data_IF_800194654238
#
_entry.id   IF_800194654238
#
_cell.length_a   1.000
_cell.length_b   1.000
_cell.length_c   1.000
_cell.angle_alpha   90.00
_cell.angle_beta   90.00
_cell.angle_gamma   90.00
#
_symmetry.space_group_name_H-M   'P 1'
#
loop_
_entity.id
_entity.type
_entity.pdbx_description
1 polymer ?
#
# COMPACT_ATOMS: atom_id res chain seq x y z
N UNK A 1 -8.34 -14.86 -10.26
CA UNK A 1 -7.98 -13.76 -9.73
C UNK A 1 -6.56 -14.36 -9.45
N UNK A 2 -5.69 -13.29 -10.56
CA UNK A 2 -3.76 -13.97 -10.35
C UNK A 2 -3.74 -13.69 -8.71
N UNK A 3 -2.64 -14.68 -8.00
CA UNK A 3 -2.24 -14.85 -6.36
C UNK A 3 -0.77 -13.76 -6.69
N UNK A 4 -1.06 -12.91 -5.40
CA UNK A 4 -0.23 -11.96 -5.21
C UNK A 4 0.75 -12.41 -3.58
N UNK A 5 1.97 -12.03 -3.69
CA UNK A 5 2.29 -12.08 -2.31
C UNK A 5 2.82 -10.86 -1.73
N UNK A 6 3.44 -10.57 -0.48
CA UNK A 6 4.33 -9.59 0.02
C UNK A 6 5.69 -10.20 0.05
N UNK A 7 6.88 -9.12 -0.93
CA UNK A 7 7.82 -9.41 -0.67
C UNK A 7 8.55 -8.13 0.13
N UNK A 8 9.41 -8.62 1.05
CA UNK A 8 10.27 -7.67 1.73
C UNK A 8 11.57 -7.44 0.72
N UNK A 9 11.68 -6.68 0.21
CA UNK A 9 12.96 -6.22 -0.40
C UNK A 9 14.19 -6.23 0.48
N UNK A 10 15.42 -6.72 -0.18
CA UNK A 10 16.46 -6.98 -0.11
C UNK A 10 17.37 -5.57 -0.77
N UNK A 11 18.73 -4.60 -0.03
CA UNK A 11 19.27 -3.78 -0.62
C UNK A 11 19.50 -3.87 -2.06
N UNK A 12 19.54 -5.16 -2.81
CA UNK A 12 20.07 -5.28 -4.76
C UNK A 12 18.84 -4.92 -4.84
N UNK A 13 17.51 -4.74 -4.30
CA UNK A 13 16.42 -5.28 -4.88
C UNK A 13 15.70 -3.24 -5.13
N UNK A 14 16.45 -2.32 -4.55
CA UNK A 14 16.05 -0.95 -4.27
C UNK A 14 16.01 -0.56 -5.83
N UNK A 15 16.23 -1.01 -7.09
CA UNK A 15 16.23 -0.53 -8.06
C UNK A 15 14.35 -0.48 -8.32
N UNK A 16 14.08 -1.45 -8.18
CA UNK A 16 12.53 -1.11 -8.34
C UNK A 16 11.87 -0.17 -7.43
N UNK A 17 12.49 -0.36 -6.39
CA UNK A 17 11.72 1.35 -5.82
C UNK A 17 12.43 2.48 -6.48
N UNK A 18 13.44 2.41 -7.28
CA UNK A 18 14.08 3.91 -7.62
C UNK A 18 13.16 3.94 -8.98
N UNK A 19 12.90 2.61 -9.72
CA UNK A 19 12.18 2.53 -10.86
C UNK A 19 10.75 3.10 -10.64
N UNK A 20 10.13 3.10 -9.75
CA UNK A 20 9.10 3.27 -9.39
C UNK A 20 8.75 5.06 -9.50
N UNK A 21 9.76 5.58 -7.85
CA UNK A 21 9.79 6.88 -7.61
C UNK A 21 10.87 7.43 -9.30
N UNK A 22 10.41 7.34 -9.81
CA UNK A 22 11.35 8.11 -10.90
C UNK A 22 10.43 8.08 -12.43
N UNK A 23 9.50 7.50 -11.92
CA UNK A 23 8.51 7.23 -13.28
C UNK A 23 7.39 8.43 -13.20
N UNK A 24 7.36 9.24 -14.16
CA UNK A 24 6.17 10.34 -13.79
C UNK A 24 4.48 9.67 -13.92
N UNK A 25 4.67 9.03 -14.51
CA UNK A 25 3.40 8.18 -14.62
C UNK A 25 3.13 7.44 -13.25
N UNK A 26 3.48 6.71 -12.93
CA UNK A 26 3.60 6.03 -11.34
C UNK A 26 3.37 7.12 -10.10
N UNK A 27 4.46 8.66 -10.12
CA UNK A 27 4.51 9.18 -9.26
C UNK A 27 3.40 10.77 -9.57
N UNK A 28 2.33 10.41 -10.41
CA UNK A 28 1.42 11.39 -10.64
C UNK A 28 0.51 11.85 -10.11
N UNK A 29 0.36 11.19 -8.94
CA UNK A 29 -0.49 11.28 -7.83
C UNK A 29 0.28 12.17 -6.49
N UNK A 30 1.67 12.23 -6.86
CA UNK A 30 2.40 13.48 -6.03
C UNK A 30 2.73 14.67 -6.76
N UNK A 31 2.69 14.62 -7.60
CA UNK A 31 3.01 15.95 -8.36
C UNK A 31 2.16 17.68 -7.62
N UNK A 32 2.79 18.40 -7.67
CA UNK A 32 2.21 19.88 -7.52
C UNK A 32 2.02 20.35 -5.66
N UNK A 33 2.88 19.28 -5.10
CA UNK A 33 2.80 19.45 -3.51
C UNK A 33 4.45 20.69 -3.54
N UNK A 34 3.73 21.51 -2.51
CA UNK A 34 4.54 22.81 -2.62
C UNK A 34 5.68 21.79 -0.83
N UNK A 35 6.52 21.24 -1.01
CA UNK A 35 7.60 20.64 -0.40
C UNK A 35 8.86 20.91 -0.89
N UNK A 36 9.37 21.29 0.19
CA UNK A 36 10.79 20.88 0.32
C UNK A 36 11.40 19.44 0.68
N UNK A 37 11.75 18.59 -0.39
CA UNK A 37 12.60 17.10 -0.11
C UNK A 37 13.36 17.45 -1.42
N UNK A 38 14.25 16.62 -0.70
CA UNK A 38 15.85 16.43 -1.75
C UNK A 38 15.31 15.53 -3.09
N UNK A 39 15.30 15.83 -3.91
CA UNK A 39 15.40 15.00 -4.81
C UNK A 39 13.89 15.08 -5.80
N UNK A 40 13.03 15.84 -5.17
CA UNK A 40 11.63 15.89 -5.63
C UNK A 40 11.38 17.13 -6.81
N UNK A 41 10.56 16.52 -7.38
CA UNK A 41 10.15 16.88 -8.92
C UNK A 41 8.83 17.87 -8.68
N UNK A 42 8.13 18.65 -8.77
CA UNK A 42 7.12 19.51 -8.60
C UNK A 42 6.33 19.07 -9.45
N UNK A 43 6.48 19.24 -10.68
CA UNK A 43 5.89 19.33 -12.08
C UNK A 43 5.61 17.36 -12.36
N UNK A 44 6.04 16.79 -11.78
CA UNK A 44 6.05 14.83 -12.42
C UNK A 44 5.73 14.35 -11.29
N UNK A 45 5.90 14.83 -9.96
CA UNK A 45 6.10 14.41 -8.37
C UNK A 45 7.02 12.93 -8.73
N UNK A 46 7.95 12.87 -9.31
CA UNK A 46 8.92 12.27 -9.23
C UNK A 46 9.90 12.43 -8.05
N UNK A 47 10.43 11.24 -7.50
CA UNK A 47 11.75 11.50 -6.47
C UNK A 47 13.06 10.90 -6.66
N UNK A 48 14.19 11.66 -6.91
CA UNK A 48 15.33 10.91 -7.25
C UNK A 48 16.20 10.85 -5.79
N UNK A 49 16.65 9.59 -5.93
CA UNK A 49 17.16 8.80 -4.98
C UNK A 49 18.58 8.57 -5.01
N UNK A 50 19.51 9.84 -4.48
CA UNK A 50 21.22 9.34 -4.61
C UNK A 50 21.44 7.72 -4.06
N UNK A 51 21.91 7.11 -4.44
CA UNK A 51 22.69 5.55 -3.83
C UNK A 51 22.61 6.05 -1.93
N UNK A 52 23.35 6.91 -1.80
CA UNK A 52 23.31 6.75 0.11
C UNK A 52 22.03 7.49 0.50
N UNK A 53 20.83 7.66 -0.08
CA UNK A 53 19.69 8.46 0.52
C UNK A 53 18.92 6.96 0.38
N UNK A 54 19.15 5.84 -0.53
CA UNK A 54 18.18 4.61 -0.88
C UNK A 54 18.86 4.09 0.53
N UNK A 55 19.86 3.56 0.76
CA UNK A 55 21.08 2.94 1.98
C UNK A 55 20.08 3.70 3.35
N UNK A 56 20.15 5.14 3.58
CA UNK A 56 19.36 5.71 4.61
C UNK A 56 18.03 4.89 4.68
N UNK A 57 17.30 4.65 3.92
CA UNK A 57 15.60 4.80 3.36
C UNK A 57 15.86 3.60 4.26
N UNK A 58 16.12 2.38 3.45
CA UNK A 58 16.06 1.03 3.64
C UNK A 58 16.40 0.70 5.22
N UNK A 59 17.45 1.35 5.92
CA UNK A 59 17.85 1.26 7.09
C UNK A 59 16.13 1.71 7.72
N UNK A 60 15.69 2.94 7.16
CA UNK A 60 14.56 3.47 8.22
C UNK A 60 13.15 2.78 8.15
N UNK A 61 13.40 2.05 7.05
CA UNK A 61 12.06 1.72 6.67
C UNK A 61 11.92 0.10 6.40
N UNK A 62 12.82 -0.73 5.98
CA UNK A 62 12.63 -2.04 6.17
C UNK A 62 13.18 -3.29 7.31
N UNK A 63 12.32 -3.84 7.44
CA UNK A 63 12.68 -4.67 8.72
C UNK A 63 12.50 -4.01 10.63
N UNK A 64 11.62 -3.13 10.76
CA UNK A 64 11.32 -2.20 11.74
C UNK A 64 9.99 -2.47 12.23
N UNK A 65 9.58 -3.51 11.89
CA UNK A 65 7.81 -3.66 12.56
C UNK A 65 8.25 -3.92 13.82
N UNK A 66 6.58 -3.73 14.45
CA UNK A 66 5.73 -2.80 14.07
C UNK A 66 5.73 -1.76 13.56
N UNK A 67 6.39 -0.78 14.18
CA UNK A 67 6.64 0.79 14.09
C UNK A 67 6.69 1.07 12.36
N UNK A 68 7.29 0.17 11.28
CA UNK A 68 7.14 0.11 10.49
C UNK A 68 7.33 -0.99 9.17
N UNK A 69 6.55 -1.01 8.75
CA UNK A 69 6.72 -1.98 7.47
C UNK A 69 6.43 -1.65 6.19
N UNK A 70 7.35 -2.26 4.53
CA UNK A 70 7.64 -1.98 3.90
C UNK A 70 7.90 -3.12 2.78
N UNK A 71 7.14 -3.26 1.69
CA UNK A 71 7.28 -4.27 0.59
C UNK A 71 6.45 -4.35 -0.60
N UNK A 72 7.52 -4.73 -1.28
CA UNK A 72 6.90 -5.28 -3.07
C UNK A 72 5.65 -5.82 -2.57
N UNK A 73 4.83 -5.54 -3.73
CA UNK A 73 3.34 -6.69 -4.61
C UNK A 73 4.18 -7.19 -5.18
N UNK A 74 3.96 -8.79 -5.04
CA UNK A 74 5.17 -9.60 -6.32
C UNK A 74 3.70 -10.44 -6.65
N UNK A 75 3.52 -10.62 -7.88
CA UNK A 75 2.99 -11.18 -8.59
C UNK A 75 3.41 -13.00 -8.50
N UNK A 76 2.61 -13.59 -8.30
CA UNK A 76 3.34 -15.58 -8.24
C UNK A 76 3.80 -15.88 -9.57
N UNK A 77 2.93 -15.40 -10.45
CA UNK A 77 2.44 -16.58 -11.71
C UNK A 77 4.03 -16.56 -12.59
N UNK A 78 4.57 -15.30 -12.49
CA UNK A 78 5.83 -15.11 -13.08
C UNK A 78 6.81 -14.37 -12.26
N UNK A 79 6.60 -14.27 -11.45
CA UNK A 79 7.52 -13.03 -9.80
C UNK A 79 7.63 -11.47 -10.07
N UNK A 80 6.61 -11.14 -11.12
CA UNK A 80 7.27 -9.55 -11.35
C UNK A 80 6.53 -8.98 -9.87
N UNK A 81 6.92 -7.49 -10.08
CA UNK A 81 7.08 -6.80 -8.85
C UNK A 81 5.41 -5.52 -9.59
N UNK A 82 4.89 -5.55 -8.74
CA UNK A 82 3.75 -4.73 -9.71
C UNK A 82 3.61 -3.36 -8.53
N UNK A 83 4.29 -3.10 -7.81
CA UNK A 83 4.26 -2.15 -7.19
C UNK A 83 4.74 -2.42 -5.10
N UNK A 84 4.29 -1.54 -4.52
CA UNK A 84 4.60 -1.32 -3.09
C UNK A 84 3.19 -1.14 -2.13
N UNK A 85 3.79 -1.81 -0.90
CA UNK A 85 2.57 -1.34 0.32
C UNK A 85 3.57 -1.11 1.84
N UNK A 86 3.11 -0.20 1.97
CA UNK A 86 3.56 0.15 3.78
C UNK A 86 2.76 0.52 4.55
N UNK A 87 3.06 0.65 5.78
CA UNK A 87 2.50 1.55 7.16
C UNK A 87 3.76 1.59 7.74
N UNK A 88 3.36 2.96 8.50
CA UNK A 88 4.35 3.34 9.58
C UNK A 88 3.52 4.12 11.04
N UNK A 89 3.99 3.52 11.93
CA UNK A 89 3.32 4.36 13.01
C UNK A 89 3.66 6.24 13.17
N UNK A 90 2.61 6.74 13.15
CA UNK A 90 2.49 8.39 13.64
C UNK A 90 2.49 8.50 14.85
N UNK A 91 3.32 8.87 15.99
CA UNK A 91 3.39 8.89 17.41
C UNK A 91 2.89 9.69 17.74
N UNK A 92 2.69 11.20 17.19
CA UNK A 92 1.62 12.49 17.49
C UNK A 92 0.01 11.95 17.30
N UNK A 93 -0.03 10.90 16.52
CA UNK A 93 -1.86 10.26 16.47
C UNK A 93 -1.97 9.31 16.81
N UNK A 94 -0.91 8.38 17.47
CA UNK A 94 -1.23 7.44 18.07
C UNK A 94 -1.73 6.26 16.84
N UNK A 95 -1.27 6.16 16.03
CA UNK A 95 -1.76 4.98 14.97
C UNK A 95 -1.08 5.14 13.60
N UNK A 96 -1.53 3.96 12.72
CA UNK A 96 -0.39 3.73 11.61
C UNK A 96 -1.33 4.50 10.75
N UNK A 97 -0.86 4.95 9.69
CA UNK A 97 -0.51 5.56 8.72
C UNK A 97 -0.03 4.58 7.28
N UNK A 98 -0.87 4.30 6.24
CA UNK A 98 -0.75 3.14 5.09
C UNK A 98 -0.64 3.97 3.92
N UNK A 99 0.55 3.51 2.95
CA UNK A 99 0.65 3.64 1.50
C UNK A 99 0.27 2.48 0.40
N UNK A 100 0.09 2.73 -0.56
CA UNK A 100 -0.42 1.75 -1.56
C UNK A 100 0.50 2.72 -2.88
N UNK A 101 1.25 2.10 -3.87
CA UNK A 101 1.89 2.08 -4.79
C UNK A 101 1.86 1.12 -5.63
N UNK A 102 0.88 1.48 -7.46
CA UNK A 102 0.40 -0.03 -7.89
C UNK A 102 1.80 0.79 -9.32
N UNK A 103 2.51 0.16 -9.58
CA UNK A 103 3.37 0.88 -10.31
C UNK A 103 2.26 0.74 -11.94
N UNK A 104 3.11 2.04 -12.63
CA UNK A 104 1.70 2.35 -13.59
C UNK A 104 1.24 1.41 -14.35
N UNK A 105 2.19 0.79 -15.12
CA UNK A 105 1.92 -0.63 -16.35
C UNK A 105 1.40 -1.82 -15.88
N UNK A 106 0.59 -1.77 -14.59
CA UNK A 106 0.00 -2.81 -13.97
C UNK A 106 -1.29 -2.01 -12.95
N UNK A 107 -1.77 -0.68 -13.46
CA UNK A 107 -2.64 0.07 -13.05
C UNK A 107 -4.29 -0.64 -13.75
N UNK A 108 -5.50 -0.82 -12.70
CA UNK A 108 -6.15 -0.86 -13.79
C UNK A 108 -6.41 -2.56 -14.01
N UNK A 109 -6.07 -2.89 -13.78
CA UNK A 109 -6.01 -4.59 -13.24
C UNK A 109 -5.92 -5.64 -12.38
N UNK A 110 -6.56 -4.72 -11.36
CA UNK A 110 -7.66 -5.10 -9.85
C UNK A 110 -6.27 -5.40 -9.08
N UNK A 111 -5.54 -5.24 -9.39
CA UNK A 111 -4.13 -6.01 -8.08
C UNK A 111 -4.22 -4.95 -6.59
N UNK A 112 -4.54 -3.60 -6.42
CA UNK A 112 -4.67 -2.62 -5.58
C UNK A 112 -5.26 -3.45 -4.08
N UNK A 113 -6.76 -4.24 -4.56
CA UNK A 113 -7.57 -4.51 -3.83
C UNK A 113 -6.70 -5.89 -2.87
N UNK A 114 -6.53 -7.08 -3.72
CA UNK A 114 -5.81 -7.91 -3.42
C UNK A 114 -4.73 -7.35 -2.19
N UNK A 115 -3.48 -6.84 -2.89
CA UNK A 115 -2.60 -6.47 -2.13
C UNK A 115 -2.78 -5.51 -0.90
N UNK A 116 -3.95 -4.79 -1.01
CA UNK A 116 -4.45 -4.18 0.93
C UNK A 116 -4.79 -5.28 1.62
N UNK A 117 -5.28 -6.30 0.90
CA UNK A 117 -6.00 -7.23 2.13
C UNK A 117 -4.55 -8.10 2.47
N UNK A 118 -3.51 -8.01 1.72
CA UNK A 118 -2.45 -8.90 1.96
C UNK A 118 -1.75 -7.98 3.05
N UNK A 119 -1.34 -6.58 2.82
CA UNK A 119 -0.86 -5.86 4.18
C UNK A 119 -1.60 -5.37 5.11
N UNK A 120 -3.12 -5.60 5.39
CA UNK A 120 -4.02 -5.81 6.20
C UNK A 120 -3.96 -6.94 7.42
N UNK A 121 -4.14 -7.81 6.57
CA UNK A 121 -3.50 -9.58 7.22
C UNK A 121 -1.98 -9.58 7.64
N UNK A 122 -0.77 -8.84 7.22
CA UNK A 122 -0.12 -8.81 8.43
C UNK A 122 0.02 -8.10 9.19
N UNK A 123 -0.70 -6.75 9.10
CA UNK A 123 -0.42 -5.67 10.12
C UNK A 123 -1.37 -5.90 11.37
N UNK A 124 -2.52 -6.91 11.26
CA UNK A 124 -3.52 -7.46 12.19
C UNK A 124 -3.25 -8.19 12.87
N UNK A 125 -2.61 -9.60 12.24
CA UNK A 125 -2.62 -10.63 12.84
C UNK A 125 -1.37 -11.23 12.83
N UNK A 126 -0.02 -10.55 12.05
CA UNK A 126 1.32 -10.48 12.14
C UNK A 126 1.72 -9.45 13.65
N UNK A 127 1.56 -8.18 13.13
CA UNK A 127 2.24 -7.26 13.77
C UNK A 127 1.43 -6.75 15.17
N UNK A 128 -0.07 -7.05 15.11
CA UNK A 128 -0.81 -6.96 16.08
C UNK A 128 -1.36 -5.43 15.95
N UNK A 129 -1.47 -5.00 14.97
CA UNK A 129 -1.61 -3.32 15.27
C UNK A 129 -3.10 -3.56 14.90
N UNK A 130 -3.70 -2.32 15.55
CA UNK A 130 -5.31 -2.40 16.18
C UNK A 130 -6.10 -1.66 15.50
N UNK A 131 -5.33 -0.59 14.32
CA UNK A 131 -6.07 0.26 13.52
C UNK A 131 -5.16 1.01 12.31
N UNK A 132 -5.71 0.95 11.47
CA UNK A 132 -5.28 1.61 10.11
C UNK A 132 -5.80 2.62 9.56
N UNK A 133 -4.83 3.85 9.51
CA UNK A 133 -5.39 5.25 8.35
C UNK A 133 -4.69 5.44 7.54
N UNK A 134 -5.74 5.91 6.32
CA UNK A 134 -5.41 6.58 5.25
C UNK A 134 -5.76 7.75 5.01
N UNK A 135 -5.08 8.43 4.20
CA UNK A 135 -5.96 9.93 4.27
C UNK A 135 -5.53 10.54 2.47
N UNK A 136 -6.14 11.00 2.01
CA UNK A 136 -5.89 11.57 0.35
C UNK A 136 -6.75 12.91 0.62
N UNK A 137 -5.92 13.66 -0.74
CA UNK A 137 -6.90 14.93 -1.13
C UNK A 137 -7.52 14.77 -2.23
N UNK A 138 -8.65 15.18 -2.03
CA UNK A 138 -10.11 15.02 -2.50
C UNK A 138 -9.95 15.31 -4.27
N UNK A 139 -8.94 16.86 -4.19
CA UNK A 139 -8.94 17.05 -5.40
C UNK A 139 -7.97 16.14 -6.57
N UNK A 140 -7.41 14.95 -6.06
CA UNK A 140 -6.22 14.23 -6.46
C UNK A 140 -6.90 12.59 -6.73
N UNK A 141 -8.18 12.46 -7.35
CA UNK A 141 -8.55 11.30 -7.87
C UNK A 141 -9.14 10.90 -6.94
N UNK A 142 -9.74 11.27 -5.62
CA UNK A 142 -10.56 10.73 -4.37
C UNK A 142 -11.86 9.31 -4.64
N UNK A 143 -12.25 9.86 -6.17
CA UNK A 143 -13.22 8.39 -6.39
C UNK A 143 -12.61 6.94 -6.45
N UNK A 144 -11.76 6.87 -7.47
CA UNK A 144 -11.08 5.69 -7.42
C UNK A 144 -10.32 5.05 -6.59
N UNK A 145 -9.21 5.85 -5.73
CA UNK A 145 -9.16 5.82 -4.59
C UNK A 145 -9.80 5.25 -3.06
N UNK A 146 -10.93 5.82 -2.90
CA UNK A 146 -11.41 5.57 -2.09
C UNK A 146 -12.52 4.20 -2.28
N UNK A 147 -13.05 3.87 -3.49
CA UNK A 147 -13.70 2.60 -3.88
C UNK A 147 -12.39 1.36 -3.49
N UNK A 148 -11.42 1.51 -4.17
CA UNK A 148 -10.00 0.63 -3.48
C UNK A 148 -10.22 0.11 -2.18
N UNK A 149 -10.24 1.39 -1.35
CA UNK A 149 -10.15 1.52 -0.07
C UNK A 149 -11.27 1.03 0.77
N UNK A 150 -12.74 1.39 0.02
CA UNK A 150 -14.15 0.66 0.81
C UNK A 150 -13.94 -1.07 0.68
N UNK A 151 -13.32 -1.17 -0.93
CA UNK A 151 -13.50 -2.77 -1.28
C UNK A 151 -12.45 -3.26 -0.34
N UNK A 152 -11.27 -2.78 -0.18
CA UNK A 152 -10.37 -3.59 1.30
C UNK A 152 -11.26 -3.45 2.44
N UNK A 153 -12.11 -2.62 2.97
CA UNK A 153 -12.71 -2.87 4.39
C UNK A 153 -12.91 -1.18 4.96
N UNK A 154 -11.94 -0.66 4.20
CA UNK A 154 -11.63 0.89 5.17
C UNK A 154 -13.30 1.80 5.20
N UNK A 155 -13.48 2.42 6.50
CA UNK A 155 -14.73 3.31 6.34
C UNK A 155 -13.94 4.66 6.48
N UNK A 156 -14.66 5.66 5.99
CA UNK A 156 -14.87 6.63 5.80
C UNK A 156 -14.86 7.07 6.75
N UNK A 157 -14.39 8.44 7.60
CA UNK A 157 -14.31 9.24 8.95
C UNK A 157 -14.90 10.82 8.32
N UNK A 158 -14.78 11.23 7.03
CA UNK A 158 -15.07 12.49 6.52
C UNK A 158 -14.39 13.18 5.83
N UNK A 159 -14.63 14.16 5.57
CA UNK A 159 -13.29 15.44 4.29
C UNK A 159 -13.77 16.20 5.67
N UNK A 160 -12.36 16.52 6.05
CA UNK A 160 -11.71 18.01 6.54
C UNK A 160 -10.04 19.00 5.55
N UNK A 161 -10.38 19.91 5.41
CA UNK A 161 -9.81 20.91 4.61
C UNK A 161 -8.91 19.87 3.16
N UNK A 162 -10.91 19.78 2.74
CA UNK A 162 -9.73 19.02 1.32
C UNK A 162 -9.09 17.74 1.76
N UNK A 163 -9.05 17.14 2.86
CA UNK A 163 -8.82 15.44 2.90
C UNK A 163 -9.73 14.98 3.11
N UNK A 164 -9.72 13.57 2.56
CA UNK A 164 -10.69 12.43 2.70
C UNK A 164 -9.64 11.48 4.09
N UNK A 165 -10.38 11.36 4.80
CA UNK A 165 -10.03 10.40 6.24
C UNK A 165 -10.87 9.06 6.13
N UNK A 166 -9.87 8.16 5.97
CA UNK A 166 -10.59 6.77 6.29
C UNK A 166 -9.81 6.22 7.18
N UNK A 167 -9.86 4.96 7.99
CA UNK A 167 -9.51 4.04 8.66
C UNK A 167 -10.19 2.39 8.76
N UNK A 168 -9.58 1.88 9.37
CA UNK A 168 -10.15 0.18 9.14
C UNK A 168 -9.56 -0.18 10.93
N UNK A 169 -10.44 -1.05 11.54
CA UNK A 169 -9.78 -1.64 12.69
C UNK A 169 -9.48 -2.93 12.63
N UNK A 170 -8.84 -3.63 13.34
CA UNK A 170 -8.63 -5.01 13.21
C UNK A 170 -9.50 -5.39 13.05
N UNK A 171 -10.35 -5.43 14.78
CA UNK A 171 -12.24 -5.80 14.82
C UNK A 171 -12.61 -6.00 13.39
N UNK A 172 -13.06 -5.37 12.90
CA UNK A 172 -14.00 -5.08 11.46
C UNK A 172 -13.11 -5.82 10.44
N UNK A 173 -12.27 -5.60 10.61
CA UNK A 173 -11.36 -6.38 9.26
C UNK A 173 -11.44 -8.33 8.95
N UNK A 174 -10.97 -8.34 10.88
CA UNK A 174 -11.51 -9.83 10.96
C UNK A 174 -12.82 -10.41 11.24
N UNK A 175 -13.52 -9.80 11.65
CA UNK A 175 -15.66 -10.00 11.33
C UNK A 175 -15.43 -10.01 10.08
N UNK A 176 -15.43 -8.88 9.32
CA UNK A 176 -15.70 -9.59 7.90
C UNK A 176 -15.47 -10.48 7.03
N UNK A 177 -13.76 -10.73 7.26
CA UNK A 177 -13.49 -12.09 6.93
C UNK A 177 -14.14 -13.10 6.96
N UNK A 178 -14.84 -13.25 8.71
CA UNK A 178 -14.96 -14.52 9.14
C UNK A 178 -16.78 -14.57 8.69
N UNK A 179 -17.41 -13.79 8.07
CA UNK A 179 -18.50 -13.50 7.26
C UNK A 179 -18.57 -13.78 6.11
N UNK A 180 -17.43 -14.04 4.99
CA UNK A 180 -17.26 -14.58 4.13
C UNK A 180 -18.23 -16.14 3.93
N UNK A 181 -19.64 -17.10 3.34
CA UNK A 181 -19.98 -17.86 3.63
C UNK A 181 -18.58 -19.10 3.40
N UNK A 182 -18.21 -20.27 3.34
CA UNK A 182 -17.47 -21.18 3.40
C UNK A 182 -18.37 -22.33 2.10
N UNK A 183 -19.68 -21.46 1.50
CA UNK A 183 -19.47 -22.34 -0.07
C UNK A 183 -18.76 -22.52 -1.14
N UNK A 184 -17.54 -22.07 -1.49
CA UNK A 184 -17.20 -21.85 -2.49
C UNK A 184 -15.70 -22.71 -2.86
N UNK A 185 -15.63 -23.40 -1.69
CA UNK A 185 -14.33 -24.05 -1.22
C UNK A 185 -14.74 -25.19 -1.85
N UNK A 186 -15.97 -25.79 -2.41
CA UNK A 186 -15.95 -27.49 -2.78
C UNK A 186 -15.81 -27.71 -4.09
N UNK A 187 -15.41 -27.01 -4.98
CA UNK A 187 -15.46 -27.21 -6.48
C UNK A 187 -14.59 -27.29 -7.08
N UNK A 188 -13.28 -28.22 -6.24
CA UNK A 188 -12.08 -28.71 -7.25
C UNK A 188 -11.66 -30.59 -6.47
N UNK A 189 -12.32 -30.65 -5.79
CA UNK A 189 -11.99 -32.21 -5.68
C UNK A 189 -13.01 -33.34 -5.80
N UNK A 190 -13.39 -33.67 -7.32
CA UNK A 190 -14.36 -34.49 -7.88
C UNK A 190 -14.46 -34.20 -9.17
N UNK A 191 -13.36 -34.88 -10.17
CA UNK A 191 -13.56 -35.46 -11.47
C UNK A 191 -12.27 -36.64 -11.61
N UNK A 192 -11.92 -38.14 -10.94
CA UNK A 192 -11.24 -38.61 -11.72
C UNK A 192 -10.76 -38.60 -13.28
#
# INVERSE_FOLDING_TARGET
MEKLELYIPKPEDLWFYQKMTSDPETMSYNAGWDVDYAGYHRDTGCIDHPDEALADWYDEWVGKEPERFYAYIKRSSDGAWIGDVNFHHTPEKNWWDMGIVIYAPFRGKGYAVPALKLMLDHAFRVCGISRIHNNFEVARNEIAAWQTHRKAGFQKLGVKNGVLRMMITKEEYLSAAQSVPVGDQIKSAATI
#
